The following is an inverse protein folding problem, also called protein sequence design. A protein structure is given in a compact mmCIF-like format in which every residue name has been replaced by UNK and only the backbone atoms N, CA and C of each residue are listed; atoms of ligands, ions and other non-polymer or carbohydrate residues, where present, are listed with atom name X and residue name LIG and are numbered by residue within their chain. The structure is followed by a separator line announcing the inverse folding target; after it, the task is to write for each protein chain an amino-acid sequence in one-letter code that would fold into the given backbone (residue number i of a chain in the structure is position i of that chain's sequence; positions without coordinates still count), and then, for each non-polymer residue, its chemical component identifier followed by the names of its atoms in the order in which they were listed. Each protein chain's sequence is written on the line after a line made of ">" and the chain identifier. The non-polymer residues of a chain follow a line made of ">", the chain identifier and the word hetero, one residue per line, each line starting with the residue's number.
data_IF_912622026672
#
_entry.id   IF_912622026672
#
_cell.length_a   1.000
_cell.length_b   1.000
_cell.length_c   1.000
_cell.angle_alpha   90.00
_cell.angle_beta   90.00
_cell.angle_gamma   90.00
#
_symmetry.space_group_name_H-M   'P 1'
#
loop_
_entity.id
_entity.type
_entity.pdbx_description
1 polymer ?
#
# COMPACT_ATOMS: atom_id res chain seq x y z
N UNK A 1 -4.85 6.31 -9.93
CA UNK A 1 -4.68 7.30 -8.98
C UNK A 1 -6.21 6.91 -8.10
N UNK A 2 -5.89 6.58 -6.85
CA UNK A 2 -7.02 6.36 -6.17
C UNK A 2 -6.84 6.72 -4.97
N UNK A 3 -7.58 7.42 -3.92
CA UNK A 3 -8.23 7.78 -2.65
C UNK A 3 -8.17 7.32 -1.57
N UNK A 4 -7.96 7.22 -0.33
CA UNK A 4 -8.20 6.49 0.18
C UNK A 4 -7.95 6.54 1.97
N UNK A 5 -8.90 6.30 2.80
CA UNK A 5 -9.07 6.73 4.19
C UNK A 5 -8.71 5.30 4.91
N UNK A 6 -7.58 5.31 5.58
CA UNK A 6 -6.86 4.59 6.34
C UNK A 6 -6.01 4.50 8.02
N UNK A 7 -6.60 3.83 8.68
CA UNK A 7 -6.34 3.47 10.19
C UNK A 7 -4.68 3.89 10.43
N UNK A 8 -4.23 4.93 10.82
CA UNK A 8 -2.64 4.71 10.54
C UNK A 8 -2.02 5.41 12.21
N UNK A 9 -1.62 4.27 12.99
CA UNK A 9 -1.34 5.07 14.30
C UNK A 9 -2.78 5.31 15.56
N UNK A 10 -4.09 4.67 14.90
CA UNK A 10 -5.00 5.06 16.13
C UNK A 10 -5.72 6.39 15.44
N UNK A 11 -5.11 7.13 14.15
CA UNK A 11 -5.95 8.52 13.40
C UNK A 11 -6.15 8.07 12.41
N UNK A 12 -7.59 8.43 11.75
CA UNK A 12 -7.40 8.25 10.59
C UNK A 12 -6.72 9.50 9.23
N UNK A 13 -6.18 8.44 8.33
CA UNK A 13 -5.46 9.58 7.74
C UNK A 13 -6.05 9.30 6.24
N UNK A 14 -6.19 10.41 5.24
CA UNK A 14 -6.53 10.16 3.53
C UNK A 14 -5.11 10.01 3.19
N UNK A 15 -5.06 8.91 2.45
CA UNK A 15 -3.64 8.86 1.74
C UNK A 15 -4.19 8.80 0.15
N UNK A 16 -2.90 9.04 -0.58
CA UNK A 16 -3.54 8.73 -2.19
C UNK A 16 -2.16 7.77 -2.88
N UNK A 17 -2.81 6.55 -3.12
CA UNK A 17 -2.12 4.97 -3.77
C UNK A 17 -2.30 5.49 -5.03
N UNK A 18 -0.98 5.20 -5.48
CA UNK A 18 -0.76 5.58 -6.77
C UNK A 18 0.31 4.75 -7.89
N UNK A 19 -0.57 3.62 -8.99
CA UNK A 19 0.66 2.44 -9.60
C UNK A 19 1.32 3.21 -10.56
N UNK A 20 2.42 3.02 -10.30
CA UNK A 20 4.04 3.27 -10.91
C UNK A 20 3.97 2.84 -12.48
N UNK A 21 4.50 2.95 -13.42
CA UNK A 21 5.01 2.45 -14.88
C UNK A 21 5.42 0.89 -14.61
N UNK A 22 6.22 0.90 -13.92
CA UNK A 22 7.27 -0.50 -13.40
C UNK A 22 6.12 -1.29 -12.28
N UNK A 23 5.10 -1.22 -12.14
CA UNK A 23 3.85 -2.05 -11.55
C UNK A 23 4.09 -1.24 -10.00
N UNK A 24 4.76 -1.30 -9.76
CA UNK A 24 4.97 -0.49 -8.01
C UNK A 24 4.38 0.11 -7.42
N UNK A 25 3.41 0.03 -6.74
CA UNK A 25 2.54 0.96 -5.95
C UNK A 25 2.68 1.66 -4.89
N UNK A 26 2.76 3.62 -5.15
CA UNK A 26 3.18 4.16 -4.06
C UNK A 26 2.18 4.82 -2.93
N UNK A 27 2.06 5.18 -2.14
CA UNK A 27 1.20 5.18 -1.29
C UNK A 27 1.27 6.99 -0.11
N UNK A 28 0.75 7.87 -0.82
CA UNK A 28 1.63 9.00 -0.41
C UNK A 28 0.61 9.85 0.41
N UNK A 29 0.63 10.58 1.40
CA UNK A 29 -0.30 11.61 2.66
C UNK A 29 -0.81 12.58 1.52
N UNK A 30 -1.64 13.68 2.36
CA UNK A 30 -2.28 14.56 1.64
C UNK A 30 -1.48 15.88 1.44
N UNK A 31 -0.41 15.84 1.87
CA UNK A 31 1.16 17.06 1.52
C UNK A 31 1.63 15.83 0.49
N UNK A 32 0.92 14.92 -0.21
CA UNK A 32 1.75 14.41 -1.43
C UNK A 32 3.33 13.47 -0.75
N UNK A 33 3.58 13.24 0.73
CA UNK A 33 4.61 12.97 1.00
C UNK A 33 4.63 11.10 1.15
N UNK A 34 5.85 10.72 0.89
CA UNK A 34 5.72 9.13 0.79
C UNK A 34 5.87 8.97 2.20
N UNK A 35 4.75 7.46 2.16
CA UNK A 35 4.48 7.11 3.45
C UNK A 35 5.27 5.52 3.01
N UNK A 36 4.76 5.11 2.04
CA UNK A 36 5.24 3.18 1.71
C UNK A 36 5.52 3.24 0.36
N UNK A 37 5.98 2.48 -0.40
CA UNK A 37 6.25 1.65 -1.58
C UNK A 37 5.94 0.38 -1.36
N UNK A 38 4.79 -0.35 -2.02
CA UNK A 38 4.34 -1.75 -2.59
C UNK A 38 4.50 -2.46 -3.20
N UNK A 39 4.99 -3.44 -4.05
CA UNK A 39 4.83 -4.56 -5.30
C UNK A 39 4.56 -5.67 -5.04
N UNK A 40 3.79 -6.28 -5.79
CA UNK A 40 3.56 -7.63 -5.59
C UNK A 40 4.43 -8.73 -6.14
N UNK A 41 4.33 -9.61 -4.88
CA UNK A 41 5.29 -11.21 -5.20
C UNK A 41 4.49 -12.13 -6.15
N UNK A 42 4.72 -13.19 -5.68
CA UNK A 42 4.50 -14.56 -6.23
C UNK A 42 3.31 -14.87 -4.70
N UNK A 43 2.45 -15.59 -5.20
CA UNK A 43 1.25 -16.84 -4.52
C UNK A 43 0.63 -15.40 -3.33
N UNK A 44 0.25 -14.19 -3.92
CA UNK A 44 0.00 -13.53 -2.96
C UNK A 44 0.52 -12.99 -1.89
N UNK A 45 1.99 -12.67 -2.14
CA UNK A 45 2.20 -12.14 -1.49
C UNK A 45 3.06 -10.35 -1.64
N UNK A 46 3.01 -9.60 -0.83
CA UNK A 46 3.13 -7.98 -1.32
C UNK A 46 4.61 -8.09 -0.49
N UNK A 47 5.55 -7.23 -1.11
CA UNK A 47 6.54 -6.46 -0.27
C UNK A 47 6.54 -4.70 -0.34
N UNK A 48 6.20 -4.53 0.90
CA UNK A 48 6.68 -3.07 1.48
C UNK A 48 7.23 -2.78 1.69
N UNK A 49 7.81 -1.03 1.62
CA UNK A 49 8.78 -0.44 2.35
C UNK A 49 8.60 0.77 2.86
N UNK A 50 8.64 1.07 4.01
CA UNK A 50 8.02 2.18 4.68
C UNK A 50 8.94 3.63 4.37
N UNK A 51 8.60 4.49 5.04
CA UNK A 51 9.22 6.13 4.78
C UNK A 51 10.87 5.90 5.49
N UNK A 52 10.66 4.81 6.77
CA UNK A 52 11.54 4.95 8.02
C UNK A 52 12.89 4.38 7.37
N UNK A 53 12.65 3.10 6.18
CA UNK A 53 13.33 2.30 5.67
C UNK A 53 12.63 0.83 6.04
N UNK A 54 11.67 0.37 7.02
CA UNK A 54 11.18 -0.34 7.52
C UNK A 54 10.43 -1.44 6.13
N UNK A 55 10.97 -2.62 6.11
CA UNK A 55 10.38 -3.78 5.05
C UNK A 55 9.64 -4.45 5.64
N UNK A 56 8.18 -4.63 5.48
CA UNK A 56 7.32 -5.71 5.34
C UNK A 56 6.99 -6.64 4.65
N UNK A 57 6.85 -7.93 4.79
CA UNK A 57 5.79 -8.93 3.84
C UNK A 57 4.18 -8.98 4.35
N UNK A 58 3.28 -8.51 3.52
CA UNK A 58 1.56 -9.16 3.44
C UNK A 58 1.88 -9.70 2.64
N UNK A 59 0.79 -10.97 3.53
CA UNK A 59 -0.03 -11.84 2.28
C UNK A 59 -1.28 -11.36 2.54
N UNK A 60 -1.64 -11.03 1.12
CA UNK A 60 -3.27 -11.07 0.33
C UNK A 60 -3.72 -11.44 -1.10
N UNK A 61 -4.31 -12.82 -0.71
CA UNK A 61 -4.96 -13.68 -1.68
C UNK A 61 -5.63 -12.75 -2.88
N UNK A 62 -4.98 -13.03 -3.78
CA UNK A 62 -5.97 -12.34 -4.74
C UNK A 62 -5.65 -12.93 -6.01
N UNK A 63 -7.80 -13.34 -6.52
CA UNK A 63 -7.57 -13.39 -8.35
C UNK A 63 -6.76 -12.37 -8.81
N UNK A 64 -6.35 -12.43 -9.76
CA UNK A 64 -5.49 -11.48 -10.57
C UNK A 64 -6.18 -10.65 -10.90
N UNK A 65 -7.89 -11.01 -11.31
CA UNK A 65 -8.65 -10.12 -11.85
C UNK A 65 -8.95 -8.81 -10.34
N UNK A 66 -8.32 -8.91 -9.30
CA UNK A 66 -9.16 -7.88 -8.20
C UNK A 66 -7.25 -6.93 -7.97
N UNK A 67 -6.50 -6.50 -8.64
CA UNK A 67 -5.25 -6.25 -8.37
C UNK A 67 -5.40 -4.96 -7.40
N UNK A 68 -6.30 -3.89 -7.76
CA UNK A 68 -6.39 -2.76 -7.08
C UNK A 68 -7.21 -2.95 -6.23
N UNK A 69 -8.07 -3.69 -6.32
CA UNK A 69 -8.09 -4.41 -4.28
C UNK A 69 -7.83 -4.90 -3.43
N UNK A 70 -6.71 -5.40 -3.93
CA UNK A 70 -5.49 -6.27 -3.21
C UNK A 70 -4.95 -5.07 -2.97
N UNK A 71 -4.33 -4.14 -3.24
CA UNK A 71 -3.33 -2.95 -3.34
C UNK A 71 -3.71 -2.07 -2.33
N UNK A 72 -5.47 -1.94 -2.61
CA UNK A 72 -6.10 -1.19 -1.45
C UNK A 72 -6.11 -1.96 0.06
N UNK A 73 -5.97 -2.84 0.58
CA UNK A 73 -5.91 -4.17 1.57
C UNK A 73 -4.37 -3.75 1.96
N UNK A 74 -3.34 -4.41 1.15
CA UNK A 74 -2.16 -4.19 1.30
C UNK A 74 -1.84 -2.36 1.88
N UNK A 75 -2.39 -1.27 1.34
CA UNK A 75 -2.36 0.16 2.02
C UNK A 75 -2.59 -0.31 3.34
N UNK A 76 -3.96 -0.68 3.62
CA UNK A 76 -4.42 -0.67 5.00
C UNK A 76 -3.46 -1.22 6.23
N UNK A 77 -2.75 -2.75 5.75
CA UNK A 77 -2.14 -3.62 6.61
C UNK A 77 -0.72 -2.78 6.51
N UNK A 78 -0.16 -2.42 5.78
CA UNK A 78 0.97 -1.78 5.81
C UNK A 78 1.13 -0.52 6.74
N UNK A 79 0.29 0.26 6.83
CA UNK A 79 -0.29 1.34 7.16
C UNK A 79 -0.81 1.13 8.77
N UNK A 80 -1.47 0.01 9.17
CA UNK A 80 -1.59 -0.23 10.43
C UNK A 80 -0.31 -0.76 11.11
N UNK A 81 -0.74 0.15 12.39
CA UNK A 81 0.41 -0.96 13.57
C UNK A 81 -0.36 -2.30 14.36
#
# INVERSE_FOLDING_TARGET
>A
MVRLRVLAGGRMRVVTLWRTRDGTYAVRDDQMRLLAEFWAEQDGWWRGELADGTVRRVWVPVREEDEEAAAREVTKRLLSR
#
